data_IF_820846343821
#
_entry.id   IF_820846343821
#
_cell.length_a   1.000
_cell.length_b   1.000
_cell.length_c   1.000
_cell.angle_alpha   90.00
_cell.angle_beta   90.00
_cell.angle_gamma   90.00
#
_symmetry.space_group_name_H-M   'P 1'
#
loop_
_entity.id
_entity.type
_entity.pdbx_description
1 polymer ?
#
# COMPACT_ATOMS: atom_id res chain seq x y z
N UNK A 1 -32.77 -30.04 23.59
CA UNK A 1 -31.05 -30.88 23.26
C UNK A 1 -30.30 -29.54 22.31
N UNK A 2 -29.10 -28.67 23.19
CA UNK A 2 -28.53 -27.85 22.34
C UNK A 2 -26.78 -28.45 22.22
N UNK A 3 -27.10 -27.84 20.70
CA UNK A 3 -25.81 -28.52 19.87
C UNK A 3 -25.20 -26.91 19.17
N UNK A 4 -24.65 -26.76 20.24
CA UNK A 4 -23.27 -25.74 20.40
C UNK A 4 -22.35 -26.11 19.18
N UNK A 5 -22.36 -25.11 17.94
CA UNK A 5 -21.57 -25.34 16.20
C UNK A 5 -20.50 -24.08 17.33
N UNK A 6 -19.52 -24.99 17.43
CA UNK A 6 -18.19 -24.24 17.62
C UNK A 6 -17.93 -23.58 16.99
N UNK A 7 -18.48 -22.13 16.31
CA UNK A 7 -17.37 -21.47 15.50
C UNK A 7 -16.30 -20.88 15.95
N UNK A 8 -15.28 -21.37 15.05
CA UNK A 8 -13.56 -21.34 15.32
C UNK A 8 -13.69 -19.60 14.49
N UNK A 9 -13.01 -18.60 15.24
CA UNK A 9 -12.30 -17.61 14.75
C UNK A 9 -11.58 -17.99 13.75
N UNK A 10 -12.37 -17.01 12.65
CA UNK A 10 -11.93 -17.03 11.16
C UNK A 10 -10.54 -16.44 11.41
N UNK A 11 -9.28 -16.95 11.80
CA UNK A 11 -8.31 -16.19 11.76
C UNK A 11 -8.14 -15.14 10.42
N UNK A 12 -8.35 -13.95 10.99
CA UNK A 12 -8.85 -12.59 9.45
C UNK A 12 -7.60 -12.57 9.13
N UNK A 13 -7.80 -13.96 7.71
CA UNK A 13 -6.33 -13.97 6.45
C UNK A 13 -6.33 -12.02 6.39
N UNK A 14 -5.99 -11.72 6.57
CA UNK A 14 -5.95 -10.36 5.90
C UNK A 14 -5.03 -10.45 4.41
N UNK A 15 -5.76 -10.81 3.65
CA UNK A 15 -5.66 -11.23 2.21
C UNK A 15 -4.61 -9.87 1.81
N UNK A 16 -3.59 -9.53 2.75
CA UNK A 16 -2.37 -8.67 1.71
C UNK A 16 -2.55 -9.00 0.18
N UNK A 17 -3.49 -8.48 -0.87
CA UNK A 17 -2.83 -8.44 -1.91
C UNK A 17 -1.89 -8.41 -2.03
N UNK A 18 -0.75 -9.46 -2.71
CA UNK A 18 0.66 -9.11 -2.82
C UNK A 18 1.19 -8.24 -3.83
N UNK A 19 -0.23 -7.38 -4.69
CA UNK A 19 0.14 -6.92 -5.82
C UNK A 19 -0.43 -5.06 -4.90
N UNK A 20 -0.85 -5.02 -3.87
CA UNK A 20 -1.07 -3.58 -3.39
C UNK A 20 0.25 -3.35 -2.76
N UNK A 21 0.60 -2.03 -3.89
CA UNK A 21 2.03 -1.63 -3.03
C UNK A 21 1.52 -0.67 -2.23
N UNK A 22 2.59 0.43 -1.54
CA UNK A 22 2.33 1.31 -0.65
C UNK A 22 2.45 2.46 -1.44
N UNK A 23 2.57 3.45 -1.77
CA UNK A 23 3.20 4.91 -2.22
C UNK A 23 2.87 6.21 -1.48
N UNK A 24 4.70 6.43 -1.51
CA UNK A 24 4.80 7.66 -0.49
C UNK A 24 5.46 8.75 -1.03
N UNK A 25 5.16 9.73 -0.65
CA UNK A 25 5.71 11.12 -0.84
C UNK A 25 7.19 11.27 -1.02
N UNK A 26 7.91 11.82 -1.89
CA UNK A 26 9.25 11.51 -1.73
C UNK A 26 10.04 12.56 -0.91
N UNK A 27 8.98 13.46 -0.94
CA UNK A 27 9.48 15.18 -0.64
C UNK A 27 8.82 15.01 1.34
N UNK A 28 8.00 14.13 1.41
CA UNK A 28 7.81 13.89 3.12
C UNK A 28 6.95 13.40 4.06
N UNK A 29 7.56 11.49 2.72
CA UNK A 29 7.36 9.99 3.47
C UNK A 29 5.81 9.82 3.96
N UNK A 30 5.17 10.52 3.44
CA UNK A 30 3.61 10.71 3.67
C UNK A 30 2.93 9.49 2.79
N UNK A 31 2.12 8.56 3.43
CA UNK A 31 1.36 7.99 2.46
C UNK A 31 0.52 8.74 0.86
N UNK A 32 0.68 8.53 0.12
CA UNK A 32 -0.36 8.85 -0.79
C UNK A 32 -1.46 8.11 -1.27
N UNK A 33 -1.51 6.94 -1.22
CA UNK A 33 -2.11 5.98 -1.88
C UNK A 33 -1.49 4.47 -1.48
N UNK A 34 -2.67 3.89 -1.33
CA UNK A 34 -2.51 1.98 -2.02
C UNK A 34 -3.12 1.23 -2.97
N UNK A 35 -2.24 0.82 -3.76
CA UNK A 35 -3.00 0.23 -4.83
C UNK A 35 -1.85 -0.51 -5.98
N UNK A 36 -2.38 -0.70 -7.17
CA UNK A 36 -1.25 -1.07 -8.02
C UNK A 36 -1.58 -0.46 -9.24
N UNK A 37 -0.30 0.42 -9.01
CA UNK A 37 -0.45 1.77 -10.60
C UNK A 37 0.82 1.78 -11.40
N UNK A 38 0.65 1.90 -12.31
CA UNK A 38 2.10 1.78 -13.13
C UNK A 38 3.17 3.25 -13.33
N UNK A 39 2.25 4.40 -13.09
CA UNK A 39 2.65 6.07 -13.09
C UNK A 39 1.53 6.29 -11.97
N UNK A 40 2.02 7.34 -11.85
CA UNK A 40 2.06 8.10 -10.54
C UNK A 40 2.15 10.16 -11.16
N UNK A 41 1.16 10.70 -11.16
CA UNK A 41 0.98 12.19 -12.12
C UNK A 41 0.10 12.94 -10.71
N UNK A 42 0.92 13.48 -9.46
CA UNK A 42 -0.48 13.78 -8.87
C UNK A 42 0.51 14.71 -7.98
N UNK A 43 -0.34 16.05 -7.25
CA UNK A 43 0.03 16.40 -6.31
C UNK A 43 0.27 16.08 -5.09
N UNK A 44 0.89 16.13 -3.73
CA UNK A 44 0.84 15.88 -2.80
C UNK A 44 -0.27 16.47 -1.69
N UNK A 45 -0.75 16.19 -0.87
CA UNK A 45 -1.92 16.66 -0.34
C UNK A 45 -1.38 17.33 0.94
N UNK A 46 -0.44 16.87 1.37
CA UNK A 46 0.28 17.42 2.38
C UNK A 46 1.77 18.59 2.22
N UNK A 47 2.16 18.58 1.18
CA UNK A 47 3.55 19.39 0.91
C UNK A 47 3.23 19.73 -0.55
N UNK A 48 2.29 19.96 -1.06
CA UNK A 48 2.00 20.47 -2.00
C UNK A 48 2.71 20.34 -3.40
N UNK A 49 3.57 19.33 -3.06
CA UNK A 49 4.80 19.19 -4.24
C UNK A 49 4.07 18.01 -5.42
N UNK A 50 4.56 18.57 -6.35
CA UNK A 50 4.32 17.57 -7.65
C UNK A 50 4.69 15.85 -7.62
N UNK A 51 4.45 15.19 -7.79
CA UNK A 51 4.69 13.33 -7.64
C UNK A 51 4.47 13.16 -9.19
N UNK A 52 5.74 12.96 -9.40
CA UNK A 52 5.77 12.52 -11.57
C UNK A 52 6.41 10.98 -11.58
N UNK A 53 6.33 10.03 -11.28
CA UNK A 53 7.12 8.85 -10.73
C UNK A 53 6.36 7.35 -11.88
N UNK A 54 7.20 6.82 -12.34
CA UNK A 54 6.98 5.73 -13.18
C UNK A 54 6.99 4.40 -12.93
N UNK A 55 6.63 3.56 -13.43
CA UNK A 55 7.02 1.99 -12.50
C UNK A 55 8.30 1.59 -12.53
N UNK A 56 9.17 1.95 -13.27
CA UNK A 56 10.41 1.76 -12.83
C UNK A 56 11.06 2.63 -11.73
N UNK A 57 10.73 4.06 -11.52
CA UNK A 57 11.17 4.66 -10.37
C UNK A 57 10.19 4.30 -9.05
N UNK A 58 9.00 3.74 -9.40
CA UNK A 58 8.57 3.33 -7.80
C UNK A 58 9.18 2.07 -7.35
N UNK A 59 9.66 1.20 -8.00
CA UNK A 59 10.60 0.00 -7.88
C UNK A 59 11.51 0.53 -7.29
N UNK A 60 12.42 1.03 -6.95
CA UNK A 60 13.46 2.09 -6.71
C UNK A 60 13.44 1.97 -4.90
N UNK A 61 12.41 2.51 -4.88
CA UNK A 61 11.71 3.36 -3.38
C UNK A 61 11.44 1.98 -2.71
N UNK A 62 11.65 0.46 -2.90
CA UNK A 62 11.39 -0.71 -1.87
C UNK A 62 12.28 -1.40 -2.10
N UNK A 63 13.65 -1.07 -2.22
CA UNK A 63 14.76 -2.06 -2.12
C UNK A 63 15.57 -1.19 -1.26
N UNK A 64 15.24 -1.05 -0.05
CA UNK A 64 16.35 -0.97 0.87
C UNK A 64 16.25 -1.53 2.44
N UNK A 65 16.59 -2.58 2.50
CA UNK A 65 16.58 -2.84 3.91
C UNK A 65 17.65 -4.57 3.74
N UNK A 66 18.72 -3.43 4.23
CA UNK A 66 19.94 -4.30 4.39
C UNK A 66 19.63 -4.83 6.10
#
# INVERSE_FOLDING_TARGET
MANSNITKPINQLTQTNPNIKEYRCPYCNRILFKGNVKKINMACQHCQKFIKADEHELLNIQTDKT
#
